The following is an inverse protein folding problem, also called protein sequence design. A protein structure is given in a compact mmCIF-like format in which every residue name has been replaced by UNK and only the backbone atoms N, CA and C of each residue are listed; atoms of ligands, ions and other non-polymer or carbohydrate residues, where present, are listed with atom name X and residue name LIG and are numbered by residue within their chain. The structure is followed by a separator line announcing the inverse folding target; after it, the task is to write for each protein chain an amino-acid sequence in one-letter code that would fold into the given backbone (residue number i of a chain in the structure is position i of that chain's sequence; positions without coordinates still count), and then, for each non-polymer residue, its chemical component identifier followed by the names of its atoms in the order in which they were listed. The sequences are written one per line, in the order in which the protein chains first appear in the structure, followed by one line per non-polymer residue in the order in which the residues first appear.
data_IF_600745022510
#
_entry.id   IF_600745022510
#
_cell.length_a   1.000
_cell.length_b   1.000
_cell.length_c   1.000
_cell.angle_alpha   90.00
_cell.angle_beta   90.00
_cell.angle_gamma   90.00
#
_symmetry.space_group_name_H-M   'P 1'
#
loop_
_entity.id
_entity.type
_entity.pdbx_description
1 polymer ?
#
# COMPACT_ATOMS: atom_id res chain seq x y z
N UNK A 1 12.95 -31.07 17.06
CA UNK A 1 13.14 -31.36 15.53
C UNK A 1 12.24 -30.06 14.60
N UNK A 2 12.83 -28.82 14.74
CA UNK A 2 12.02 -27.68 13.92
C UNK A 2 11.15 -27.99 13.11
N UNK A 3 10.34 -27.71 13.00
CA UNK A 3 9.13 -27.83 11.21
C UNK A 3 8.83 -26.58 11.55
N UNK A 4 9.73 -26.42 9.83
CA UNK A 4 9.88 -24.91 8.90
C UNK A 4 8.36 -24.90 8.35
N UNK A 5 7.86 -24.08 9.23
CA UNK A 5 6.81 -23.22 8.28
C UNK A 5 6.51 -22.61 7.04
N UNK A 6 6.40 -23.53 5.99
CA UNK A 6 6.64 -22.64 4.91
C UNK A 6 5.30 -21.80 4.31
N UNK A 7 5.72 -20.64 4.09
CA UNK A 7 4.15 -20.29 3.37
C UNK A 7 2.88 -20.93 2.64
N UNK A 8 2.16 -21.22 2.80
CA UNK A 8 1.42 -21.80 1.96
C UNK A 8 0.16 -21.07 1.76
N UNK A 9 0.38 -20.73 0.14
CA UNK A 9 -1.12 -19.79 -0.43
C UNK A 9 -2.05 -20.93 -0.31
N UNK A 10 -2.75 -20.16 0.32
CA UNK A 10 -4.13 -20.84 0.56
C UNK A 10 -4.81 -20.16 -0.98
N UNK A 11 -5.51 -21.33 -1.32
CA UNK A 11 -6.46 -21.09 -2.95
C UNK A 11 -7.84 -20.60 -2.10
N UNK A 12 -8.53 -19.47 -3.43
CA UNK A 12 -9.50 -18.78 -2.86
C UNK A 12 -10.71 -19.06 -2.66
N UNK A 13 -10.96 -20.50 -2.08
CA UNK A 13 -11.98 -21.56 -1.92
C UNK A 13 -11.73 -22.11 0.05
N UNK A 14 -10.82 -21.54 0.08
CA UNK A 14 -10.06 -22.68 1.29
C UNK A 14 -10.76 -21.49 2.24
N UNK A 15 -11.43 -22.07 3.07
CA UNK A 15 -11.88 -20.92 4.34
C UNK A 15 -11.40 -21.81 5.66
N UNK A 16 -10.57 -22.27 5.80
CA UNK A 16 -9.83 -22.94 6.93
C UNK A 16 -8.67 -21.77 7.49
N UNK A 17 -8.55 -20.21 7.09
CA UNK A 17 -8.56 -19.39 7.74
C UNK A 17 -9.19 -18.19 8.74
N UNK A 18 -10.42 -19.19 8.99
CA UNK A 18 -11.52 -18.05 9.61
C UNK A 18 -11.46 -18.51 10.85
N UNK A 19 -11.29 -19.57 10.88
CA UNK A 19 -11.15 -20.01 12.66
C UNK A 19 -9.46 -19.95 13.45
N UNK A 20 -8.63 -19.28 12.54
CA UNK A 20 -6.83 -19.19 13.11
C UNK A 20 -6.71 -17.46 13.76
N UNK A 21 -7.86 -16.70 13.20
CA UNK A 21 -7.26 -15.31 13.51
C UNK A 21 -8.67 -15.02 14.69
N UNK A 22 -9.19 -15.71 15.72
CA UNK A 22 -9.53 -15.54 16.53
C UNK A 22 -8.66 -15.99 18.01
N UNK A 23 -7.34 -16.72 17.67
CA UNK A 23 -6.31 -16.75 18.86
C UNK A 23 -5.36 -15.61 18.71
N UNK A 24 -5.47 -14.73 19.98
CA UNK A 24 -5.10 -13.43 20.27
C UNK A 24 -3.10 -14.10 19.87
N UNK A 25 -2.12 -13.21 19.22
CA UNK A 25 -1.08 -13.69 19.29
C UNK A 25 -0.06 -13.60 20.08
N UNK A 26 0.48 -14.49 20.92
CA UNK A 26 1.81 -14.38 21.73
C UNK A 26 3.13 -14.07 21.07
N UNK A 27 3.68 -13.00 21.85
CA UNK A 27 4.89 -12.12 20.93
C UNK A 27 5.97 -13.03 20.00
N UNK A 28 6.31 -11.67 19.34
CA UNK A 28 7.52 -11.38 18.31
C UNK A 28 7.57 -12.05 17.60
N UNK A 29 8.10 -11.41 16.42
CA UNK A 29 9.30 -11.17 15.14
C UNK A 29 8.36 -11.09 13.82
N UNK A 30 8.48 -9.17 14.04
CA UNK A 30 8.83 -8.73 12.43
C UNK A 30 6.55 -9.11 11.99
N UNK A 31 5.92 -8.00 12.62
CA UNK A 31 5.39 -7.04 12.13
C UNK A 31 5.52 -6.26 11.11
N UNK A 32 6.23 -6.20 9.86
CA UNK A 32 6.12 -5.60 8.60
C UNK A 32 4.63 -4.96 7.94
N UNK A 33 3.54 -5.07 9.06
CA UNK A 33 2.46 -4.86 8.87
C UNK A 33 2.70 -3.15 8.36
N UNK A 34 2.75 -2.52 7.42
CA UNK A 34 2.58 -1.09 7.40
C UNK A 34 0.74 -0.81 8.07
N UNK A 35 0.99 0.32 9.38
CA UNK A 35 0.20 0.35 10.12
C UNK A 35 -0.45 1.41 9.14
N UNK A 36 -1.80 1.34 8.56
CA UNK A 36 -2.84 2.23 8.19
C UNK A 36 -3.74 2.68 9.57
N UNK A 37 -2.61 3.97 9.42
CA UNK A 37 -3.59 4.63 11.07
C UNK A 37 -5.19 5.43 10.77
N UNK A 38 -5.12 5.29 9.40
CA UNK A 38 -6.76 5.60 8.85
C UNK A 38 -7.32 4.45 8.14
N UNK A 39 -7.41 3.15 8.71
CA UNK A 39 -8.40 2.08 8.16
C UNK A 39 -9.62 2.11 8.16
N UNK A 40 -9.69 3.32 9.16
CA UNK A 40 -11.70 3.57 9.42
C UNK A 40 -12.26 4.22 8.16
N UNK A 41 -11.09 5.01 7.59
CA UNK A 41 -11.75 5.95 6.38
C UNK A 41 -11.80 5.31 4.99
N UNK A 42 -12.67 5.38 4.07
CA UNK A 42 -12.41 5.37 2.75
C UNK A 42 -11.55 5.02 1.82
N UNK A 43 -11.19 4.18 1.21
CA UNK A 43 -10.01 4.27 0.67
C UNK A 43 -9.62 5.42 -0.68
N UNK A 44 -10.46 6.07 -0.74
CA UNK A 44 -10.57 7.50 -1.42
C UNK A 44 -9.76 8.36 -0.65
N UNK A 45 -10.42 8.71 0.88
CA UNK A 45 -10.12 9.56 1.98
C UNK A 45 -8.81 9.46 2.34
N UNK A 46 -8.42 8.31 2.51
CA UNK A 46 -6.89 8.20 2.92
C UNK A 46 -5.84 8.32 1.58
N UNK A 47 -6.71 7.92 0.35
CA UNK A 47 -5.37 8.27 -0.99
C UNK A 47 -5.30 9.58 -1.15
N UNK A 48 -6.29 10.53 -0.26
CA UNK A 48 -6.21 12.17 -0.25
C UNK A 48 -5.12 12.63 0.44
N UNK A 49 -4.95 11.77 1.97
CA UNK A 49 -3.75 12.18 2.97
C UNK A 49 -2.62 11.52 2.63
N UNK A 50 -2.46 10.93 1.53
CA UNK A 50 -0.75 10.95 1.09
C UNK A 50 -0.16 12.29 0.57
N UNK A 51 1.00 11.93 1.07
CA UNK A 51 1.66 13.01 1.43
C UNK A 51 2.20 13.80 -0.50
N UNK A 52 2.40 12.52 -1.28
CA UNK A 52 2.09 12.90 -2.99
C UNK A 52 1.05 13.74 -3.16
N UNK A 53 -0.33 13.93 -2.73
CA UNK A 53 -1.53 14.40 -3.00
C UNK A 53 -1.11 15.69 -3.01
N UNK A 54 -0.60 16.24 -2.48
CA UNK A 54 -0.39 17.86 -2.49
C UNK A 54 0.32 18.47 -3.94
N UNK A 55 1.37 17.32 -4.24
CA UNK A 55 2.40 17.85 -5.48
C UNK A 55 1.49 17.32 -6.70
N UNK A 56 0.44 16.98 -6.91
CA UNK A 56 -0.22 16.75 -8.03
C UNK A 56 -0.43 17.17 -9.59
N UNK A 57 -0.61 18.81 -9.33
CA UNK A 57 -0.68 19.52 -10.31
C UNK A 57 0.60 20.27 -10.55
N UNK A 58 1.50 19.73 -10.30
CA UNK A 58 3.27 19.79 -10.43
C UNK A 58 3.42 18.71 -11.10
N UNK A 59 3.36 17.45 -10.53
CA UNK A 59 3.80 16.44 -11.50
C UNK A 59 2.66 16.65 -12.52
N UNK A 60 1.76 16.54 -13.08
CA UNK A 60 1.03 16.77 -13.95
C UNK A 60 1.32 17.55 -14.93
N UNK A 61 1.89 18.68 -14.32
CA UNK A 61 2.87 20.06 -15.29
C UNK A 61 3.84 19.46 -15.88
N UNK A 62 5.02 18.94 -14.88
CA UNK A 62 5.92 18.30 -15.07
C UNK A 62 6.11 16.78 -16.19
N UNK A 63 4.98 16.50 -15.97
CA UNK A 63 5.01 15.03 -17.18
C UNK A 63 4.32 15.48 -18.68
N UNK A 64 3.46 16.76 -18.64
CA UNK A 64 3.03 16.73 -20.25
C UNK A 64 4.43 18.56 -20.78
N UNK A 65 5.18 18.67 -20.29
CA UNK A 65 6.89 19.71 -20.44
C UNK A 65 7.80 18.78 -20.41
N UNK A 66 8.09 17.61 -19.75
CA UNK A 66 9.12 16.98 -19.71
C UNK A 66 9.23 15.66 -19.85
N UNK A 67 10.02 14.87 -20.84
CA UNK A 67 10.00 13.27 -20.83
C UNK A 67 10.13 12.58 -20.29
N UNK A 68 11.09 13.19 -18.94
CA UNK A 68 11.44 12.15 -17.50
C UNK A 68 11.31 13.16 -16.51
N UNK A 69 10.69 12.52 -15.68
CA UNK A 69 10.65 13.37 -14.60
C UNK A 69 11.42 12.09 -12.83
N UNK A 70 12.05 13.11 -12.45
CA UNK A 70 12.77 12.47 -11.50
C UNK A 70 11.81 12.44 -10.10
N UNK A 71 11.26 11.72 -9.29
CA UNK A 71 10.52 11.79 -7.84
C UNK A 71 11.30 10.91 -6.84
N UNK A 72 10.86 11.76 -5.94
CA UNK A 72 12.18 12.02 -4.69
C UNK A 72 10.95 12.00 -3.64
N UNK A 73 11.18 10.79 -2.78
CA UNK A 73 10.43 10.74 -1.22
C UNK A 73 10.50 9.70 -0.24
N UNK A 74 10.56 9.44 0.63
CA UNK A 74 10.52 8.61 1.72
C UNK A 74 9.44 7.36 1.39
N UNK A 75 9.39 5.96 1.98
CA UNK A 75 8.49 4.82 1.73
C UNK A 75 7.16 5.13 2.43
N UNK A 76 6.53 4.32 1.51
CA UNK A 76 5.40 5.28 2.53
C UNK A 76 4.20 6.23 1.83
N UNK A 77 5.27 7.10 0.95
CA UNK A 77 4.64 8.58 0.42
C UNK A 77 3.80 8.23 -0.12
N UNK A 78 3.15 7.10 -0.75
CA UNK A 78 2.40 7.23 -2.52
C UNK A 78 2.71 7.23 -3.62
N UNK A 79 3.71 7.50 -3.71
CA UNK A 79 4.85 7.60 -5.10
C UNK A 79 4.30 6.58 -6.06
N UNK A 80 4.56 5.16 -5.69
CA UNK A 80 4.71 4.28 -6.46
C UNK A 80 2.59 3.66 -6.59
N UNK A 81 2.06 4.13 -6.16
CA UNK A 81 1.01 3.70 -5.93
C UNK A 81 -0.16 4.89 -6.89
N UNK A 82 -0.04 5.95 -6.53
CA UNK A 82 -0.78 7.49 -6.96
C UNK A 82 -0.63 8.06 -8.00
N UNK A 83 0.74 8.11 -8.35
CA UNK A 83 1.45 8.67 -9.69
C UNK A 83 0.69 7.57 -11.14
N UNK A 84 0.61 6.62 -11.20
CA UNK A 84 0.34 5.98 -12.02
C UNK A 84 -1.18 5.75 -12.32
N UNK A 85 -2.07 6.15 -10.76
CA UNK A 85 -3.27 6.11 -10.82
C UNK A 85 -3.97 7.48 -11.43
N UNK A 86 -2.95 8.83 -10.91
CA UNK A 86 -3.56 10.19 -11.46
C UNK A 86 -2.86 10.28 -12.86
N UNK A 87 -2.20 10.02 -13.84
CA UNK A 87 -2.08 9.43 -14.66
C UNK A 87 -2.75 9.34 -16.15
N UNK A 88 -3.33 8.45 -15.63
CA UNK A 88 -4.40 6.97 -16.04
C UNK A 88 -5.61 8.05 -16.37
N UNK A 89 -5.73 8.63 -15.57
CA UNK A 89 -7.21 9.41 -15.44
C UNK A 89 -7.44 10.76 -16.10
N UNK A 90 -6.14 11.00 -16.59
CA UNK A 90 -5.69 12.30 -17.60
C UNK A 90 -5.26 11.92 -18.98
N UNK A 91 -5.31 10.86 -19.16
CA UNK A 91 -4.29 10.25 -20.25
C UNK A 91 -5.90 10.15 -20.79
#
# INVERSE_FOLDING_TARGET
MSSSRLPKFLKPDDDSFSSERDAAPSDDHVTSFVFNAHHSLSLAAQRERLPIRQYRDQILYCLENYQTLVLVGETGSGKSTQVPQTVAVVA
#
